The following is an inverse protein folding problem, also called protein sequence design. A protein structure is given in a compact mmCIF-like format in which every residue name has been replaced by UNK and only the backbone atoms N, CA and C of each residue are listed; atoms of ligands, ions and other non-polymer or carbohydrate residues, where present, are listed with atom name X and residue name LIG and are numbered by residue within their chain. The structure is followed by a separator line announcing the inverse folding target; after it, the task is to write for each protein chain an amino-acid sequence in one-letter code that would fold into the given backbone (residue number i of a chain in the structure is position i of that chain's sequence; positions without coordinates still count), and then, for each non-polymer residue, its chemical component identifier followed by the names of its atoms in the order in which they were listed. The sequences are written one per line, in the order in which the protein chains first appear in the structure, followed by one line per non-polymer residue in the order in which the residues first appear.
data_IF_689746091257
#
_entry.id   IF_689746091257
#
_cell.length_a   1.000
_cell.length_b   1.000
_cell.length_c   1.000
_cell.angle_alpha   90.00
_cell.angle_beta   90.00
_cell.angle_gamma   90.00
#
_symmetry.space_group_name_H-M   'P 1'
#
loop_
_entity.id
_entity.type
_entity.pdbx_description
1 polymer ?
#
# COMPACT_ATOMS: atom_id res chain seq x y z
N UNK A 1 3.07 -14.98 6.30
CA UNK A 1 3.61 -13.73 5.82
C UNK A 1 2.93 -12.22 6.10
N UNK A 2 2.69 -11.71 6.75
CA UNK A 2 1.96 -10.71 7.14
C UNK A 2 2.29 -9.19 6.01
N UNK A 3 1.60 -9.04 4.83
CA UNK A 3 2.13 -8.35 3.76
C UNK A 3 1.28 -6.58 4.13
N UNK A 4 0.26 -6.47 4.83
CA UNK A 4 -0.05 -5.93 5.33
C UNK A 4 1.04 -4.44 6.27
N UNK A 5 1.48 -5.87 7.10
CA UNK A 5 2.72 -4.72 8.16
C UNK A 5 3.65 -4.54 7.58
N UNK A 6 4.00 -5.79 6.93
CA UNK A 6 5.49 -5.15 5.91
C UNK A 6 5.44 -3.97 4.50
N UNK A 7 4.02 -3.83 4.34
CA UNK A 7 4.17 -2.54 3.08
C UNK A 7 3.75 -0.87 3.98
N UNK A 8 2.97 -1.57 5.08
CA UNK A 8 2.87 -0.24 5.89
C UNK A 8 4.40 -0.06 6.62
N UNK A 9 5.14 -0.46 6.88
CA UNK A 9 7.19 -0.79 7.21
C UNK A 9 7.30 -0.15 6.07
N UNK A 10 7.38 -0.56 5.04
CA UNK A 10 8.09 0.01 3.44
C UNK A 10 7.38 1.57 3.18
N UNK A 11 6.19 1.75 3.19
CA UNK A 11 5.48 3.17 3.66
C UNK A 11 5.89 4.32 4.81
N UNK A 12 5.84 3.65 5.82
CA UNK A 12 6.01 4.57 6.78
C UNK A 12 7.54 4.34 7.13
N UNK A 13 8.72 3.58 7.84
CA UNK A 13 10.28 3.35 8.43
C UNK A 13 10.61 3.06 7.19
N UNK A 14 10.63 2.41 6.29
CA UNK A 14 12.16 1.97 5.01
C UNK A 14 12.23 3.02 4.33
N UNK A 15 12.32 3.77 4.95
CA UNK A 15 13.10 5.51 4.39
C UNK A 15 11.61 5.88 3.08
N UNK A 16 11.00 5.79 3.57
CA UNK A 16 9.57 6.28 2.38
C UNK A 16 9.72 5.59 0.57
N UNK A 17 10.56 4.67 0.58
CA UNK A 17 10.89 3.76 -0.46
C UNK A 17 9.78 3.16 -1.24
N UNK A 18 8.69 3.04 -0.47
CA UNK A 18 7.18 2.75 -1.30
C UNK A 18 6.82 4.03 -1.25
N UNK A 19 5.87 4.97 -2.03
CA UNK A 19 5.09 5.65 -2.78
C UNK A 19 3.59 5.20 -2.82
N UNK A 20 2.66 6.03 -2.32
CA UNK A 20 1.44 5.97 -3.25
C UNK A 20 0.89 4.84 -4.01
N UNK A 21 1.66 5.01 -5.23
CA UNK A 21 1.60 4.26 -6.09
C UNK A 21 1.89 3.19 -5.90
N UNK A 22 2.90 2.87 -5.08
CA UNK A 22 3.51 1.22 -5.18
C UNK A 22 2.84 0.70 -4.19
N UNK A 23 1.97 0.96 -3.00
CA UNK A 23 1.02 0.68 -1.69
C UNK A 23 -0.28 0.14 -2.91
N UNK A 24 -0.70 1.23 -4.04
CA UNK A 24 -1.70 0.78 -4.84
C UNK A 24 -1.29 -0.37 -5.77
N UNK A 25 -0.25 -0.55 -6.62
CA UNK A 25 0.40 -1.60 -6.86
C UNK A 25 -0.09 -2.91 -5.84
N UNK A 26 -0.25 -3.00 -4.77
CA UNK A 26 -0.04 -4.35 -3.87
C UNK A 26 -1.58 -4.55 -3.32
N UNK A 27 -2.28 -3.24 -3.77
CA UNK A 27 -4.09 -3.83 -3.69
C UNK A 27 -4.17 -4.48 -5.54
N UNK A 28 -3.82 -4.40 -6.23
CA UNK A 28 -3.98 -4.95 -7.49
C UNK A 28 -3.22 -6.34 -7.83
N UNK A 29 -1.85 -6.30 -6.83
CA UNK A 29 -1.65 -7.76 -6.59
C UNK A 29 -1.99 -8.61 -6.08
N UNK A 30 -3.13 -8.53 -4.90
CA UNK A 30 -3.93 -9.21 -4.32
C UNK A 30 -3.15 -9.31 -2.84
N UNK A 31 -2.16 -8.51 -2.47
CA UNK A 31 -1.04 -8.54 -1.14
C UNK A 31 -2.08 -8.35 0.13
N UNK A 32 -2.60 -7.25 -0.29
CA UNK A 32 -3.60 -6.51 0.49
C UNK A 32 -4.67 -5.60 0.31
N UNK A 33 -5.67 -5.55 1.24
CA UNK A 33 -6.74 -4.94 0.19
C UNK A 33 -7.21 -3.57 0.11
N UNK A 34 -8.31 -2.85 -0.26
CA UNK A 34 -8.13 -1.45 -0.63
C UNK A 34 -8.59 -0.84 0.44
N UNK A 35 -8.83 -1.59 1.50
CA UNK A 35 -9.06 -0.87 3.59
C UNK A 35 -8.01 -0.75 3.53
N UNK A 36 -6.86 -1.71 3.56
CA UNK A 36 -5.74 -1.75 4.25
C UNK A 36 -5.27 -0.38 3.65
N UNK A 37 -5.03 -0.33 2.21
CA UNK A 37 -4.31 0.86 1.57
C UNK A 37 -4.61 1.82 2.08
N UNK A 38 -6.06 2.10 2.43
CA UNK A 38 -6.13 3.24 2.96
C UNK A 38 -6.10 3.71 4.63
N UNK A 39 -6.06 2.26 5.33
CA UNK A 39 -5.22 2.87 6.43
C UNK A 39 -3.72 2.97 6.56
N UNK A 40 -3.11 2.48 5.45
CA UNK A 40 -1.72 2.50 5.06
C UNK A 40 -1.63 4.29 4.30
N UNK A 41 -2.16 4.76 3.48
CA UNK A 41 -2.24 5.81 2.65
C UNK A 41 -2.77 7.21 3.29
N UNK A 42 -3.65 6.94 4.32
CA UNK A 42 -4.81 7.74 4.68
C UNK A 42 -5.46 8.66 3.49
N UNK A 43 -5.66 7.75 2.56
CA UNK A 43 -6.45 8.16 1.63
C UNK A 43 -7.22 7.08 0.83
N UNK A 44 -8.22 7.41 0.05
CA UNK A 44 -9.22 6.62 -0.78
C UNK A 44 -8.34 5.90 -1.51
N UNK A 45 -8.43 4.23 -1.94
CA UNK A 45 -7.68 3.63 -2.85
C UNK A 45 -8.69 3.94 -4.28
N UNK A 46 -7.90 4.43 -5.42
CA UNK A 46 -8.23 4.82 -6.85
C UNK A 46 -7.21 3.60 -7.63
N UNK A 47 -8.25 2.78 -7.98
CA UNK A 47 -6.99 1.80 -8.87
C UNK A 47 -6.40 2.54 -10.21
N UNK A 48 -4.59 2.61 -9.99
CA UNK A 48 -4.00 2.89 -10.45
C UNK A 48 -3.89 2.23 -12.12
N UNK A 49 -4.92 3.75 -13.27
CA UNK A 49 -4.55 3.19 -14.65
C UNK A 49 -3.21 3.01 -14.95
N UNK A 50 -3.13 1.77 -15.41
CA UNK A 50 -1.55 1.52 -16.15
C UNK A 50 -1.48 2.14 -17.29
#
# INVERSE_FOLDING_TARGET
MNWYELIKDYYNDGNGVWDEYRVAQAVVKGKITPEQYEEIVGKKYIEPTT
#
